data_IF_082042801937
#
_entry.id   IF_082042801937
#
_cell.length_a   1.000
_cell.length_b   1.000
_cell.length_c   1.000
_cell.angle_alpha   90.00
_cell.angle_beta   90.00
_cell.angle_gamma   90.00
#
_symmetry.space_group_name_H-M   'P 1'
#
loop_
_entity.id
_entity.type
_entity.pdbx_description
1 polymer ?
#
# COMPACT_ATOMS: atom_id res chain seq x y z
N UNK A 1 -0.15 11.16 0.60
CA UNK A 1 -1.40 10.91 1.00
C UNK A 1 -1.25 9.89 2.37
N UNK A 2 -2.12 10.45 3.09
CA UNK A 2 -1.97 9.56 4.85
C UNK A 2 -1.96 8.18 4.66
N UNK A 3 -1.67 8.20 5.90
CA UNK A 3 -0.93 6.26 6.47
C UNK A 3 -2.51 5.40 5.88
N UNK A 4 -3.82 6.31 6.95
CA UNK A 4 -4.88 5.45 6.23
C UNK A 4 -4.93 4.81 4.97
N UNK A 5 -4.69 5.61 4.05
CA UNK A 5 -5.17 5.85 2.40
C UNK A 5 -3.84 4.36 1.72
N UNK A 6 -2.46 4.27 2.59
CA UNK A 6 -1.86 3.60 2.40
C UNK A 6 -2.82 1.37 3.28
N UNK A 7 -3.17 2.01 4.19
CA UNK A 7 -3.82 0.69 4.92
C UNK A 7 -4.97 0.13 3.70
N UNK A 8 -5.79 1.22 3.09
CA UNK A 8 -6.96 1.09 1.98
C UNK A 8 -6.43 0.10 0.81
N UNK A 9 -5.51 0.36 0.52
CA UNK A 9 -4.56 0.14 -0.59
C UNK A 9 -3.91 -1.15 -0.54
N UNK A 10 -3.99 -1.65 0.76
CA UNK A 10 -3.50 -3.00 0.99
C UNK A 10 -4.19 -3.55 1.14
N UNK A 11 -5.48 -3.65 1.36
CA UNK A 11 -7.13 -3.73 1.56
C UNK A 11 -7.43 -4.57 0.50
N UNK A 12 -7.03 -3.00 -1.06
CA UNK A 12 -7.82 -2.98 -2.10
C UNK A 12 -6.90 -4.34 -2.64
N UNK A 13 -5.48 -4.21 -2.46
CA UNK A 13 -4.37 -5.06 -3.22
C UNK A 13 -5.11 -6.80 -2.93
N UNK A 14 -5.24 -6.72 -2.05
CA UNK A 14 -5.74 -8.34 -1.22
C UNK A 14 -6.71 -8.25 -1.66
N UNK A 15 -8.09 -7.66 -2.16
CA UNK A 15 -9.25 -8.10 -2.46
C UNK A 15 -9.11 -8.13 -4.01
N UNK A 16 -8.27 -7.04 -4.67
CA UNK A 16 -8.21 -7.41 -6.42
C UNK A 16 -7.55 -8.82 -6.40
N UNK A 17 -6.51 -9.07 -5.59
CA UNK A 17 -5.45 -10.63 -6.05
C UNK A 17 -6.32 -11.90 -5.57
N UNK A 18 -7.51 -12.11 -4.92
CA UNK A 18 -8.10 -12.41 -4.41
C UNK A 18 -9.33 -12.43 -5.83
N UNK A 19 -9.54 -11.80 -6.19
CA UNK A 19 -10.64 -11.54 -7.05
C UNK A 19 -10.03 -12.42 -8.35
N UNK A 20 -8.85 -11.76 -9.03
CA UNK A 20 -8.16 -12.63 -9.71
C UNK A 20 -7.92 -14.02 -9.60
N UNK A 21 -7.55 -14.69 -8.75
CA UNK A 21 -7.43 -15.69 -8.20
C UNK A 21 -8.49 -17.05 -8.77
N UNK A 22 -10.04 -15.86 -8.59
CA UNK A 22 -10.95 -16.45 -8.42
C UNK A 22 -11.35 -16.67 -9.82
N UNK A 23 -10.87 -15.92 -10.63
CA UNK A 23 -11.87 -15.40 -11.83
C UNK A 23 -12.48 -14.48 -12.08
N UNK A 24 -12.83 -13.86 -11.34
CA UNK A 24 -14.09 -12.78 -10.96
C UNK A 24 -13.51 -11.44 -11.69
N UNK A 25 -13.95 -10.89 -12.12
CA UNK A 25 -14.38 -9.66 -12.55
C UNK A 25 -14.66 -9.07 -11.81
N UNK A 26 -14.50 -7.17 -12.13
CA UNK A 26 -15.56 -6.30 -11.42
C UNK A 26 -14.25 -4.84 -10.86
N UNK A 27 -14.75 -4.32 -10.92
CA UNK A 27 -14.55 -2.48 -10.14
C UNK A 27 -14.35 -2.75 -8.68
N UNK A 28 -13.03 -2.45 -8.37
CA UNK A 28 -12.96 -2.01 -6.77
C UNK A 28 -12.77 -0.47 -6.23
N UNK A 29 -13.42 -0.15 -5.29
CA UNK A 29 -13.35 1.75 -5.42
C UNK A 29 -12.99 1.59 -3.61
N UNK A 30 -11.84 2.09 -3.61
CA UNK A 30 -11.29 2.36 -1.96
C UNK A 30 -11.54 4.19 -1.67
N UNK A 31 -11.08 4.27 -0.77
CA UNK A 31 -10.98 5.85 -0.20
C UNK A 31 -9.21 6.26 -0.22
N UNK A 32 -9.25 7.40 -0.51
CA UNK A 32 -7.76 7.96 -0.14
C UNK A 32 -8.69 9.17 0.96
N UNK A 33 -8.18 9.21 2.22
CA UNK A 33 -8.73 10.04 3.36
C UNK A 33 -8.06 11.47 3.05
N UNK A 34 -6.54 11.63 2.74
CA UNK A 34 -6.06 12.91 2.87
C UNK A 34 -5.03 12.86 2.41
N UNK A 35 -4.48 14.27 2.10
CA UNK A 35 -3.39 14.64 2.08
C UNK A 35 -2.06 13.84 2.62
N UNK A 36 -1.41 13.79 1.73
CA UNK A 36 0.36 13.42 2.53
C UNK A 36 0.86 14.46 3.38
N UNK A 37 0.43 15.47 2.48
CA UNK A 37 1.71 17.45 3.41
C UNK A 37 1.18 17.18 4.85
N UNK A 38 0.70 16.37 5.87
CA UNK A 38 -0.03 16.77 7.28
C UNK A 38 1.31 15.63 7.51
N UNK A 39 1.77 14.87 7.17
CA UNK A 39 3.14 13.84 7.07
C UNK A 39 3.89 14.09 7.07
N UNK A 40 4.61 15.10 6.09
CA UNK A 40 5.58 15.82 5.29
C UNK A 40 7.13 15.71 7.09
N UNK A 41 6.99 15.40 8.03
CA UNK A 41 8.11 15.62 8.85
C UNK A 41 8.21 13.99 9.67
N UNK A 42 7.19 13.32 8.75
CA UNK A 42 6.82 11.85 9.39
C UNK A 42 7.53 10.60 8.42
N UNK A 43 6.67 10.04 8.28
CA UNK A 43 7.02 8.64 7.48
C UNK A 43 7.55 9.20 5.90
N UNK A 44 7.22 10.38 4.95
CA UNK A 44 7.58 11.33 4.44
C UNK A 44 9.03 11.33 4.09
N UNK A 45 10.02 11.73 5.35
CA UNK A 45 10.92 11.68 5.98
C UNK A 45 12.10 10.49 6.55
N UNK A 46 12.70 10.48 5.34
CA UNK A 46 14.16 8.77 5.52
C UNK A 46 14.58 9.25 6.88
N UNK A 47 14.64 9.97 7.27
CA UNK A 47 15.86 10.34 8.56
C UNK A 47 14.76 9.85 9.97
N UNK A 48 13.67 10.33 9.56
CA UNK A 48 12.36 9.80 10.47
C UNK A 48 12.27 8.10 10.81
N UNK A 49 11.98 7.87 9.50
CA UNK A 49 12.08 6.13 9.06
C UNK A 49 12.92 5.63 9.43
N UNK A 50 14.27 5.77 9.56
CA UNK A 50 14.93 5.58 10.05
C UNK A 50 15.18 5.34 11.86
N UNK A 51 15.00 6.26 11.95
CA UNK A 51 15.04 6.78 13.48
C UNK A 51 13.91 5.45 14.43
N UNK A 52 13.12 5.23 13.60
CA UNK A 52 11.82 4.65 14.07
C UNK A 52 11.96 3.07 13.65
N UNK A 53 13.05 3.05 12.87
CA UNK A 53 13.56 1.54 13.03
C UNK A 53 12.54 0.69 11.86
N UNK A 54 11.90 1.26 10.72
CA UNK A 54 11.20 0.81 10.15
C UNK A 54 12.07 0.58 8.59
N UNK A 55 11.71 -1.08 8.79
CA UNK A 55 12.72 -1.33 6.84
C UNK A 55 11.42 -1.35 6.29
N UNK A 56 11.47 -1.06 4.85
CA UNK A 56 10.60 -0.67 3.99
C UNK A 56 11.08 -1.61 2.98
N UNK A 57 12.47 -2.53 2.64
CA UNK A 57 12.86 -3.40 1.95
C UNK A 57 11.44 -4.47 1.43
N UNK A 58 11.05 -5.14 2.95
CA UNK A 58 10.02 -6.02 2.76
C UNK A 58 8.48 -5.77 2.08
N UNK A 59 8.29 -4.84 2.54
CA UNK A 59 6.71 -3.98 1.56
C UNK A 59 7.27 -3.49 0.46
N UNK A 60 8.05 -2.73 0.04
CA UNK A 60 8.97 -2.54 -1.07
C UNK A 60 8.49 -3.63 -2.32
N UNK A 61 9.14 -4.99 -1.92
CA UNK A 61 9.00 -6.17 -2.78
C UNK A 61 7.88 -6.43 -3.04
N UNK A 62 6.76 -6.70 -1.94
CA UNK A 62 5.55 -7.17 -1.99
C UNK A 62 5.07 -6.17 -3.20
N UNK A 63 4.91 -4.63 -2.76
CA UNK A 63 4.12 -3.69 -3.74
C UNK A 63 4.63 -3.97 -4.97
N UNK A 64 5.79 -4.39 -5.50
CA UNK A 64 6.36 -4.80 -6.82
C UNK A 64 5.77 -6.16 -7.65
N UNK A 65 5.91 -7.24 -6.59
CA UNK A 65 5.03 -8.44 -7.11
C UNK A 65 3.61 -8.54 -7.25
N UNK A 66 2.75 -7.62 -6.79
CA UNK A 66 1.43 -7.09 -6.97
C UNK A 66 1.43 -6.30 -8.05
N UNK A 67 2.69 -5.57 -8.34
CA UNK A 67 2.49 -4.53 -9.83
C UNK A 67 2.64 -5.58 -11.43
N UNK A 68 3.51 -6.34 -10.52
CA UNK A 68 3.95 -7.59 -11.87
C UNK A 68 3.12 -8.48 -11.72
N UNK A 69 2.52 -9.25 -10.78
CA UNK A 69 1.93 -10.44 -11.00
C UNK A 69 0.21 -10.07 -10.07
N UNK A 70 0.28 -9.33 -9.72
CA UNK A 70 -1.36 -9.05 -9.17
C UNK A 70 -1.63 -9.97 -7.77
N UNK A 71 0.12 -10.21 -6.88
CA UNK A 71 -0.05 -11.58 -6.22
C UNK A 71 -0.10 -10.56 -4.89
N UNK A 72 -0.66 -10.87 -3.63
CA UNK A 72 -0.66 -9.76 -2.43
C UNK A 72 -0.79 -11.33 -1.37
N UNK A 73 0.43 -11.07 -1.15
CA UNK A 73 1.30 -12.66 -0.40
C UNK A 73 1.91 -12.04 1.44
#
# INVERSE_FOLDING_TARGET
MGASTGTNLCGAFRLISEMAATGLGGSVVTLLADSGDRYADTYFNDDWVTEQGFDLLGPSVRLAEFEDAGRWD
#
